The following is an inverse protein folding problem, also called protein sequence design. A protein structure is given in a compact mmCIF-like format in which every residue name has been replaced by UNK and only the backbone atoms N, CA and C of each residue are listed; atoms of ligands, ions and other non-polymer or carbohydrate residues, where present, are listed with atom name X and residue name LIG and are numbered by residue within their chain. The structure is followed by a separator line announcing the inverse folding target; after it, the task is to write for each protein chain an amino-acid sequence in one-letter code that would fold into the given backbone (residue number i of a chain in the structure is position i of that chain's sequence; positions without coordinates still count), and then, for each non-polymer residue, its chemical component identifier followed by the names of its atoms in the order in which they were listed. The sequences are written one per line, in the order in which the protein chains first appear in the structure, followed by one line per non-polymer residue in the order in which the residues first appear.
data_IF_131550754977
#
_entry.id   IF_131550754977
#
_cell.length_a   1.000
_cell.length_b   1.000
_cell.length_c   1.000
_cell.angle_alpha   90.00
_cell.angle_beta   90.00
_cell.angle_gamma   90.00
#
_symmetry.space_group_name_H-M   'P 1'
#
loop_
_entity.id
_entity.type
_entity.pdbx_description
1 polymer ?
#
# COMPACT_ATOMS: atom_id res chain seq x y z
N UNK A 1 -3.02 -18.61 6.89
CA UNK A 1 -2.45 -18.28 5.17
C UNK A 1 -3.68 -18.59 4.51
N UNK A 2 -4.42 -17.63 3.92
CA UNK A 2 -5.43 -18.02 3.31
C UNK A 2 -5.59 -18.13 1.92
N UNK A 3 -3.84 -17.53 1.22
CA UNK A 3 -4.15 -17.60 -0.60
C UNK A 3 -3.29 -18.83 -0.67
N UNK A 4 -2.59 -19.49 -0.31
CA UNK A 4 -1.33 -19.98 -0.07
C UNK A 4 -1.85 -21.55 -0.52
N UNK A 5 -2.83 -22.35 -1.32
CA UNK A 5 -3.12 -23.31 -2.01
C UNK A 5 -4.15 -22.75 -3.04
N UNK A 6 -4.69 -21.59 -3.18
CA UNK A 6 -5.66 -21.22 -4.12
C UNK A 6 -4.73 -20.37 -4.83
N UNK A 7 -3.61 -19.52 -4.67
CA UNK A 7 -3.02 -18.91 -5.74
C UNK A 7 -1.69 -18.62 -5.80
N UNK A 8 -1.41 -18.70 -7.49
CA UNK A 8 -0.20 -18.92 -7.80
C UNK A 8 0.48 -17.80 -8.60
N UNK A 9 1.67 -17.49 -8.87
CA UNK A 9 2.00 -16.52 -10.05
C UNK A 9 1.42 -16.45 -10.86
N UNK A 10 0.54 -17.47 -11.56
CA UNK A 10 -0.04 -17.55 -13.23
C UNK A 10 -1.58 -16.93 -12.66
N UNK A 11 -1.86 -16.85 -11.79
CA UNK A 11 -3.47 -16.02 -11.51
C UNK A 11 -2.92 -14.23 -11.66
N UNK A 12 -1.60 -14.08 -12.04
CA UNK A 12 -1.25 -12.38 -12.02
C UNK A 12 -0.51 -12.10 -13.48
N UNK A 13 -0.69 -11.44 -14.41
CA UNK A 13 -0.58 -10.74 -15.57
C UNK A 13 -0.07 -9.02 -15.32
N UNK A 14 1.15 -8.68 -15.77
CA UNK A 14 1.55 -7.71 -15.35
C UNK A 14 2.06 -6.86 -17.07
N UNK A 15 1.81 -5.57 -16.85
CA UNK A 15 2.21 -5.34 -18.12
C UNK A 15 2.93 -3.46 -17.87
N UNK A 16 4.14 -3.42 -18.47
CA UNK A 16 4.96 -1.53 -18.22
C UNK A 16 4.66 -1.16 -19.56
N UNK A 17 4.39 0.15 -19.80
CA UNK A 17 4.21 0.57 -21.00
C UNK A 17 3.52 -0.22 -22.12
N UNK A 18 2.47 -0.86 -21.77
CA UNK A 18 1.73 -1.80 -22.44
C UNK A 18 2.51 -3.04 -22.95
N UNK A 19 3.74 -3.12 -22.72
CA UNK A 19 4.18 -4.61 -22.89
C UNK A 19 4.40 -5.67 -22.04
N UNK A 20 4.46 -6.73 -21.82
CA UNK A 20 4.40 -7.69 -20.91
C UNK A 20 5.58 -7.32 -20.46
N UNK A 21 5.50 -8.24 -18.87
CA UNK A 21 6.28 -7.64 -17.87
C UNK A 21 6.41 -8.64 -16.88
N UNK A 22 7.09 -8.61 -15.55
CA UNK A 22 7.06 -9.47 -14.38
C UNK A 22 6.69 -8.59 -13.06
N UNK A 23 6.08 -9.19 -12.12
CA UNK A 23 6.50 -8.42 -10.47
C UNK A 23 7.29 -8.01 -10.16
N UNK A 24 8.96 -8.50 -11.00
CA UNK A 24 10.39 -7.84 -10.69
C UNK A 24 10.21 -6.95 -11.39
N UNK A 25 10.26 -6.51 -13.01
CA UNK A 25 9.72 -5.55 -13.92
C UNK A 25 9.30 -4.14 -12.77
N UNK A 26 8.34 -4.57 -12.39
CA UNK A 26 7.52 -3.30 -11.62
C UNK A 26 8.31 -3.03 -10.38
N UNK A 27 8.83 -3.92 -9.63
CA UNK A 27 9.62 -3.71 -8.04
C UNK A 27 10.91 -4.18 -8.54
N UNK A 28 11.83 -3.65 -9.08
CA UNK A 28 13.70 -4.21 -9.48
C UNK A 28 13.89 -4.62 -8.10
N UNK A 29 14.77 -5.63 -8.06
CA UNK A 29 15.24 -6.58 -6.93
C UNK A 29 14.44 -6.96 -5.95
N UNK A 30 13.31 -7.09 -5.91
CA UNK A 30 12.31 -7.43 -5.42
C UNK A 30 12.87 -9.21 -4.84
N UNK A 31 12.67 -9.52 -3.25
CA UNK A 31 13.29 -10.35 -2.96
C UNK A 31 12.11 -11.15 -1.97
N UNK A 32 12.43 -11.79 -0.92
CA UNK A 32 11.54 -12.44 0.39
C UNK A 32 11.75 -11.68 1.73
N UNK A 33 12.96 -10.41 1.81
CA UNK A 33 13.09 -9.80 2.71
C UNK A 33 12.36 -8.13 2.02
N UNK A 34 11.60 -8.00 1.15
CA UNK A 34 11.16 -7.10 0.96
C UNK A 34 10.19 -6.61 1.46
N UNK A 35 9.50 -5.25 1.81
CA UNK A 35 8.67 -4.59 2.60
C UNK A 35 7.84 -4.09 1.59
N UNK A 36 6.36 -4.44 1.46
CA UNK A 36 5.99 -3.59 1.23
C UNK A 36 5.20 -2.39 2.22
N UNK A 37 4.46 -1.15 1.42
CA UNK A 37 3.69 -0.17 2.45
C UNK A 37 2.49 0.31 1.61
N UNK A 38 1.53 0.57 2.16
CA UNK A 38 0.33 1.35 1.03
C UNK A 38 -0.40 2.04 2.01
N UNK A 39 -0.34 3.08 1.64
CA UNK A 39 -1.17 4.32 2.75
C UNK A 39 -2.95 4.70 1.87
N UNK A 40 -3.61 4.44 3.08
CA UNK A 40 -4.95 4.66 2.53
C UNK A 40 -5.54 5.77 3.16
N UNK A 41 -6.38 6.71 3.29
CA UNK A 41 -7.08 7.56 3.35
C UNK A 41 -8.50 7.36 3.53
N UNK A 42 -9.44 6.52 2.66
CA UNK A 42 -10.49 6.53 2.54
C UNK A 42 -11.11 4.86 2.92
N UNK A 43 -12.57 4.32 3.23
CA UNK A 43 -12.38 3.20 3.31
C UNK A 43 -12.73 2.43 1.74
N UNK A 44 -12.28 1.71 1.99
CA UNK A 44 -12.00 0.34 0.97
C UNK A 44 -11.08 1.06 -0.18
N UNK A 45 -10.32 1.98 0.36
CA UNK A 45 -9.09 2.53 -0.55
C UNK A 45 -8.62 1.48 -1.12
N UNK A 46 -8.14 0.59 -0.49
CA UNK A 46 -6.47 -0.09 -0.47
C UNK A 46 -6.74 -1.17 -1.88
N UNK A 47 -8.31 -1.28 -1.64
CA UNK A 47 -8.82 -2.46 -3.09
C UNK A 47 -8.46 -2.12 -4.30
N UNK A 48 -8.22 -0.93 -4.80
CA UNK A 48 -7.76 0.10 -5.58
C UNK A 48 -6.25 -0.29 -6.38
N UNK A 49 -5.38 -1.01 -5.10
CA UNK A 49 -3.96 -1.62 -5.44
C UNK A 49 -4.12 -3.52 -4.99
N UNK A 50 -5.60 -3.97 -5.33
CA UNK A 50 -5.65 -5.28 -4.28
C UNK A 50 -4.75 -5.88 -5.58
N UNK A 51 -4.79 -5.99 -6.89
CA UNK A 51 -4.12 -6.74 -7.68
C UNK A 51 -2.69 -6.83 -7.56
N UNK A 52 -2.20 -6.08 -7.04
CA UNK A 52 -0.34 -5.41 -7.22
C UNK A 52 -0.04 -6.42 -5.66
N UNK A 53 -1.34 -6.00 -4.69
CA UNK A 53 -0.95 -6.38 -2.89
C UNK A 53 -1.12 -8.11 -3.47
N UNK A 54 -1.80 -8.47 -4.16
CA UNK A 54 -2.37 -10.15 -3.53
C UNK A 54 -0.71 -10.45 -4.21
N UNK A 55 -0.35 -10.24 -5.83
CA UNK A 55 1.05 -10.93 -6.48
C UNK A 55 1.74 -10.46 -5.84
N UNK A 56 2.22 -9.75 -5.01
CA UNK A 56 3.36 -9.56 -4.38
C UNK A 56 3.34 -10.34 -3.15
N UNK A 57 2.04 -10.58 -2.79
CA UNK A 57 1.52 -11.82 -1.24
C UNK A 57 2.07 -13.24 -1.87
N UNK A 58 1.41 -13.41 -3.28
CA UNK A 58 1.84 -14.96 -3.64
C UNK A 58 2.62 -15.13 -3.94
N UNK A 59 4.21 -13.99 -5.01
CA UNK A 59 5.32 -13.84 -5.21
C UNK A 59 6.27 -14.27 -3.51
N UNK A 60 5.87 -13.59 -2.96
CA UNK A 60 6.15 -14.00 -0.91
C UNK A 60 6.44 -15.21 -0.85
N UNK A 61 5.17 -16.04 -0.87
CA UNK A 61 4.72 -17.45 -0.53
C UNK A 61 5.53 -18.61 -1.63
N UNK A 62 6.18 -17.94 -2.91
CA UNK A 62 6.75 -18.80 -3.95
C UNK A 62 8.34 -19.06 -3.29
N UNK A 63 8.46 -17.70 -2.51
CA UNK A 63 9.75 -18.27 -1.88
C UNK A 63 10.09 -19.14 -0.68
N UNK A 64 9.09 -19.48 -0.18
CA UNK A 64 8.30 -20.72 0.86
C UNK A 64 7.90 -21.65 0.63
N UNK A 65 7.07 -21.64 -0.37
CA UNK A 65 6.00 -22.62 -0.96
C UNK A 65 6.21 -23.85 -0.27
N UNK A 66 7.30 -24.74 -0.17
CA UNK A 66 7.88 -25.64 -0.24
C UNK A 66 8.20 -26.28 1.46
N UNK A 67 7.96 -24.93 2.22
CA UNK A 67 8.25 -25.02 3.59
C UNK A 67 6.94 -25.04 4.39
N UNK A 68 6.00 -24.26 4.03
CA UNK A 68 4.72 -23.59 4.20
C UNK A 68 3.44 -24.58 4.45
N UNK A 69 2.72 -24.63 5.78
CA UNK A 69 1.81 -25.41 6.29
C UNK A 69 1.05 -25.02 7.14
N UNK A 70 0.18 -25.81 7.69
CA UNK A 70 -0.35 -26.14 9.14
C UNK A 70 -0.22 -26.81 10.02
N UNK A 71 1.27 -28.16 9.54
CA UNK A 71 1.32 -29.27 10.23
C UNK A 71 2.55 -28.77 11.45
N UNK A 72 2.80 -29.53 11.89
CA UNK A 72 3.73 -29.32 12.71
C UNK A 72 5.10 -29.22 12.43
N UNK A 73 6.05 -28.37 12.52
CA UNK A 73 7.38 -28.80 11.69
C UNK A 73 7.07 -27.62 10.37
N UNK A 74 6.26 -27.20 9.73
CA UNK A 74 5.94 -26.43 8.96
C UNK A 74 6.19 -24.74 9.44
N UNK A 75 6.25 -23.98 8.20
CA UNK A 75 6.35 -22.39 8.42
C UNK A 75 4.89 -21.82 8.21
N UNK A 76 4.54 -21.00 9.20
CA UNK A 76 3.15 -20.66 9.14
C UNK A 76 3.88 -18.57 9.00
N UNK A 77 4.16 -18.40 7.94
CA UNK A 77 4.36 -17.00 8.35
C UNK A 77 3.92 -15.89 7.09
N UNK A 78 3.78 -14.49 7.15
CA UNK A 78 3.14 -14.04 6.59
C UNK A 78 3.89 -12.96 5.89
N UNK A 79 4.00 -12.42 4.53
CA UNK A 79 4.80 -10.98 4.29
C UNK A 79 4.92 -10.24 5.38
N UNK A 80 5.56 -8.68 5.75
CA UNK A 80 5.87 -7.73 6.18
C UNK A 80 5.18 -6.80 5.20
N UNK A 81 3.98 -7.15 5.20
CA UNK A 81 3.21 -5.54 4.32
C UNK A 81 2.60 -5.09 5.35
N UNK A 82 2.59 -3.58 5.03
CA UNK A 82 1.50 -3.23 5.85
C UNK A 82 0.54 -2.25 5.30
N UNK A 83 -0.61 -1.79 5.71
CA UNK A 83 -1.36 -0.95 5.58
C UNK A 83 -1.58 0.38 6.41
N UNK A 84 -0.88 2.02 6.27
CA UNK A 84 -1.28 2.66 6.96
C UNK A 84 -2.61 3.02 6.67
N UNK A 85 -3.39 3.04 7.44
CA UNK A 85 -4.51 3.74 7.85
C UNK A 85 -4.71 5.52 8.02
N UNK A 86 -4.52 6.25 7.26
CA UNK A 86 -4.33 7.70 8.10
C UNK A 86 -5.47 8.43 8.51
N UNK A 87 -5.35 8.40 9.95
CA UNK A 87 -6.85 9.61 10.61
C UNK A 87 -7.99 8.25 11.11
N UNK A 88 -8.13 6.82 10.81
CA UNK A 88 -8.55 6.32 11.40
C UNK A 88 -8.70 5.18 10.26
N UNK A 89 -9.41 3.66 10.87
CA UNK A 89 -9.25 2.89 10.34
C UNK A 89 -10.37 2.83 9.30
N UNK A 90 -9.57 2.17 7.99
CA UNK A 90 -10.10 2.12 6.69
C UNK A 90 -10.81 0.77 6.14
N UNK A 91 -10.04 0.02 7.13
CA UNK A 91 -10.88 -1.53 6.25
C UNK A 91 -9.84 -2.21 7.48
N UNK A 92 -10.31 -3.91 6.85
CA UNK A 92 -9.34 -5.28 7.41
C UNK A 92 -9.58 -6.34 6.17
N UNK A 93 -7.89 -6.13 5.86
CA UNK A 93 -7.55 -6.90 4.92
C UNK A 93 -6.54 -8.18 4.83
N UNK A 94 -7.52 -8.92 6.43
CA UNK A 94 -6.82 -10.17 6.88
C UNK A 94 -7.29 -10.85 5.70
N UNK A 95 -8.03 -10.94 4.84
CA UNK A 95 -8.71 -12.06 3.86
C UNK A 95 -7.84 -11.90 2.73
N UNK A 96 -6.71 -11.15 2.63
CA UNK A 96 -5.60 -11.09 1.18
C UNK A 96 -4.46 -11.20 2.09
N UNK A 97 -4.49 -11.65 3.21
CA UNK A 97 -3.06 -12.15 4.54
C UNK A 97 -2.26 -10.85 4.30
N UNK A 98 -3.05 -9.69 4.58
CA UNK A 98 -2.19 -8.85 5.37
C UNK A 98 -2.27 -8.98 7.00
N UNK A 99 -1.50 -9.48 7.83
CA UNK A 99 -1.55 -10.67 8.96
C UNK A 99 0.02 -10.57 9.46
N UNK A 100 0.22 -10.71 10.73
CA UNK A 100 -0.97 -10.46 12.00
C UNK A 100 -1.57 -9.10 11.70
N UNK A 101 -2.20 -8.53 13.16
CA UNK A 101 -3.38 -7.59 13.25
C UNK A 101 -2.18 -6.16 13.11
N UNK A 102 -0.87 -6.52 13.70
CA UNK A 102 0.24 -5.22 13.56
C UNK A 102 0.75 -4.84 12.40
N UNK A 103 0.14 -5.36 11.24
CA UNK A 103 0.62 -4.75 9.76
C UNK A 103 -0.44 -4.03 9.43
N UNK A 104 -1.77 -3.84 10.23
CA UNK A 104 -2.62 -2.73 10.08
C UNK A 104 -2.74 -1.14 11.25
N UNK A 105 -2.04 -0.26 10.54
CA UNK A 105 -1.40 0.96 11.16
C UNK A 105 -2.35 1.88 11.22
N UNK A 106 -2.52 2.33 12.42
CA UNK A 106 -3.66 3.46 12.43
C UNK A 106 -2.31 4.63 12.49
N UNK A 107 -2.33 5.94 12.53
CA UNK A 107 -1.50 6.80 11.91
C UNK A 107 -2.29 7.60 11.67
N UNK A 108 -1.98 9.00 12.68
CA UNK A 108 -2.64 10.59 12.65
C UNK A 108 -2.31 11.09 11.20
N UNK A 109 -3.30 12.03 11.63
CA UNK A 109 -2.71 13.01 9.67
C UNK A 109 -2.50 13.58 9.91
N UNK A 110 -0.80 13.53 9.82
CA UNK A 110 0.27 14.15 10.47
C UNK A 110 1.52 13.90 9.16
N UNK A 111 1.73 14.59 8.79
CA UNK A 111 2.54 14.31 7.60
C UNK A 111 3.88 13.64 8.43
N UNK A 112 4.59 14.18 9.05
CA UNK A 112 5.65 13.36 9.84
C UNK A 112 5.45 12.05 10.67
N UNK A 113 4.30 12.21 11.11
CA UNK A 113 3.96 10.53 11.81
C UNK A 113 3.42 9.58 10.72
N UNK A 114 3.35 10.16 9.88
CA UNK A 114 2.84 9.18 8.76
C UNK A 114 4.69 8.34 7.99
N UNK A 115 5.19 9.35 7.58
CA UNK A 115 6.87 9.08 7.18
C UNK A 115 7.59 8.20 8.21
N UNK A 116 7.19 8.74 9.30
CA UNK A 116 8.00 8.00 10.56
C UNK A 116 7.49 6.21 10.73
N UNK A 117 6.02 5.95 10.58
CA UNK A 117 5.46 4.94 10.50
C UNK A 117 6.08 3.76 9.62
N UNK A 118 6.06 4.60 8.19
CA UNK A 118 6.39 3.65 7.06
C UNK A 118 8.18 3.36 7.47
N UNK A 119 8.56 4.55 8.00
CA UNK A 119 10.37 4.60 7.96
C UNK A 119 10.35 2.97 9.63
N UNK A 120 9.93 2.87 10.13
CA UNK A 120 9.52 2.63 11.23
C UNK A 120 9.53 1.01 10.85
N UNK A 121 8.86 0.80 9.86
CA UNK A 121 8.14 -0.49 9.28
C UNK A 121 9.55 -1.07 8.96
N UNK A 122 10.04 -0.24 8.21
CA UNK A 122 11.41 -0.65 7.25
C UNK A 122 10.71 -0.69 5.59
N UNK A 123 9.81 0.11 5.37
CA UNK A 123 9.36 -0.31 4.18
C UNK A 123 10.12 -0.15 3.00
N UNK A 124 10.41 -0.93 2.14
CA UNK A 124 11.63 -0.74 0.94
C UNK A 124 10.23 -0.37 -0.21
N UNK A 125 9.27 -1.06 -0.47
CA UNK A 125 8.37 -0.39 -1.65
C UNK A 125 6.80 -0.11 -1.07
N UNK A 126 6.40 1.31 -1.89
CA UNK A 126 5.44 2.00 -1.19
C UNK A 126 4.69 2.67 -2.33
N UNK A 127 3.46 2.15 -2.10
CA UNK A 127 2.16 2.65 -2.72
C UNK A 127 1.68 3.50 -2.07
N UNK A 128 1.15 5.24 -2.38
CA UNK A 128 0.37 6.10 -2.30
C UNK A 128 -0.71 5.85 -3.24
N UNK A 129 -1.81 6.86 -2.43
CA UNK A 129 -3.36 7.26 -3.39
C UNK A 129 -2.41 8.54 -3.79
N UNK A 130 -2.84 8.28 -5.78
CA UNK A 130 -2.79 9.45 -6.52
C UNK A 130 -3.39 10.50 -6.34
N UNK A 131 -3.30 11.67 -6.18
CA UNK A 131 -3.85 13.04 -6.05
C UNK A 131 -3.09 14.24 -6.24
N UNK A 132 -3.38 14.92 -5.60
CA UNK A 132 -2.30 16.58 -5.62
C UNK A 132 -1.47 16.55 -5.14
N UNK A 133 -0.11 16.84 -4.91
CA UNK A 133 0.68 17.00 -4.25
C UNK A 133 0.36 17.75 -3.49
N UNK A 134 0.99 17.87 -2.23
CA UNK A 134 1.05 18.75 -0.79
C UNK A 134 2.47 19.63 -0.74
N UNK A 135 1.71 20.91 -0.06
CA UNK A 135 3.31 21.73 0.32
C UNK A 135 3.78 21.08 1.81
N UNK A 136 3.38 19.98 2.45
CA UNK A 136 3.70 18.93 3.54
C UNK A 136 5.41 19.90 4.32
N UNK A 137 5.83 20.15 5.06
CA UNK A 137 6.47 20.26 5.61
C UNK A 137 7.27 18.81 6.71
N UNK A 138 8.11 18.07 6.70
CA UNK A 138 8.55 16.92 6.91
C UNK A 138 10.49 17.54 7.52
N UNK A 139 10.67 16.40 8.51
CA UNK A 139 11.81 16.99 9.16
C UNK A 139 12.83 16.31 7.90
N UNK A 140 14.06 16.84 8.01
CA UNK A 140 14.92 16.36 7.18
C UNK A 140 15.64 14.67 7.25
N UNK A 141 15.60 14.22 8.33
CA UNK A 141 16.35 12.89 8.92
C UNK A 141 15.26 11.95 8.67
N UNK A 142 14.03 12.19 8.78
CA UNK A 142 12.99 11.37 8.51
C UNK A 142 12.82 11.05 6.90
N UNK A 143 13.03 12.32 5.82
CA UNK A 143 13.02 12.11 4.54
C UNK A 143 14.62 11.20 4.28
N UNK A 144 15.28 11.39 4.63
CA UNK A 144 16.90 11.17 4.32
C UNK A 144 16.53 9.32 4.84
N UNK A 145 15.67 9.30 5.80
CA UNK A 145 15.67 7.56 6.37
C UNK A 145 14.76 6.88 5.19
N UNK A 146 13.93 7.72 4.66
CA UNK A 146 13.05 7.21 3.20
C UNK A 146 13.87 6.99 2.27
N UNK A 147 14.37 8.01 1.77
CA UNK A 147 15.26 8.05 0.88
C UNK A 147 16.57 7.05 0.81
N UNK A 148 17.31 6.74 1.96
CA UNK A 148 18.19 5.28 1.93
C UNK A 148 17.32 3.82 1.92
N UNK A 149 16.09 4.18 2.05
CA UNK A 149 15.54 2.47 1.93
C UNK A 149 14.32 2.31 1.03
N UNK A 150 13.73 2.85 0.70
CA UNK A 150 12.51 2.70 0.30
C UNK A 150 13.56 2.47 -1.68
N UNK A 151 13.23 1.57 -2.55
CA UNK A 151 13.60 1.31 -3.69
C UNK A 151 12.84 1.59 -4.68
N UNK A 152 11.19 1.64 -4.66
CA UNK A 152 10.26 1.79 -5.82
C UNK A 152 9.01 1.94 -4.60
N UNK A 153 8.36 3.30 -6.02
CA UNK A 153 7.41 3.50 -5.35
C UNK A 153 6.33 3.80 -6.49
N UNK A 154 4.89 3.94 -6.20
CA UNK A 154 3.89 3.50 -7.22
C UNK A 154 2.74 4.46 -6.84
N UNK A 155 2.14 5.42 -7.06
CA UNK A 155 0.96 5.94 -7.23
C UNK A 155 -0.34 4.79 -7.59
N UNK A 156 -0.97 4.89 -6.39
CA UNK A 156 -2.48 3.78 -7.48
C UNK A 156 -3.38 4.68 -7.24
N UNK A 157 -4.68 4.50 -7.80
CA UNK A 157 -6.37 4.97 -7.07
C UNK A 157 -6.95 4.26 -6.56
N UNK A 158 -7.93 4.71 -5.55
CA UNK A 158 -9.03 3.56 -4.76
C UNK A 158 -9.41 3.19 -5.44
N UNK A 159 -10.04 3.63 -7.02
CA UNK A 159 -10.83 3.60 -7.92
C UNK A 159 -10.46 2.04 -8.71
N UNK A 160 -8.68 2.12 -8.47
CA UNK A 160 -8.32 0.95 -9.19
C UNK A 160 -7.81 1.27 -10.95
N UNK A 161 -7.96 2.79 -10.98
CA UNK A 161 -7.33 3.86 -12.11
C UNK A 161 -6.37 4.53 -12.29
N UNK A 162 -5.40 4.83 -12.07
CA UNK A 162 -4.28 6.54 -12.08
C UNK A 162 -5.01 6.74 -13.47
N UNK A 163 -4.50 7.78 -13.45
CA UNK A 163 -4.09 8.72 -15.05
C UNK A 163 -3.15 8.54 -15.49
N UNK A 164 -3.05 8.77 -16.74
CA UNK A 164 -1.64 8.34 -17.53
C UNK A 164 -0.65 7.37 -16.84
N UNK A 165 -1.51 5.74 -16.80
CA UNK A 165 -0.41 4.30 -16.17
C UNK A 165 0.32 4.18 -16.71
N UNK A 166 1.40 3.50 -16.36
CA UNK A 166 2.45 3.20 -17.21
C UNK A 166 2.68 1.76 -16.75
N UNK A 167 1.98 1.68 -15.60
CA UNK A 167 1.80 -0.05 -14.94
C UNK A 167 0.63 -0.52 -15.09
N UNK A 168 0.10 -1.83 -15.56
CA UNK A 168 -1.07 -2.64 -15.71
C UNK A 168 -0.72 -3.96 -14.97
N UNK A 169 -1.76 -4.17 -13.85
CA UNK A 169 -2.06 -5.70 -13.42
C UNK A 169 -3.16 -6.34 -13.37
N UNK A 170 -2.72 -7.25 -13.57
CA UNK A 170 -4.01 -8.37 -13.96
C UNK A 170 -4.60 -9.18 -12.68
N UNK A 171 -5.20 -9.43 -11.81
CA UNK A 171 -5.66 -10.77 -11.13
C UNK A 171 -7.07 -11.57 -12.05
N UNK A 172 -6.58 -13.36 -10.88
CA UNK A 172 -7.86 -13.93 -11.62
C UNK A 172 -8.61 -13.79 -10.45
N UNK A 173 -10.13 -13.90 -11.32
CA UNK A 173 -11.57 -14.14 -10.52
C UNK A 173 -11.26 -14.79 -9.13
N UNK A 174 -10.48 -15.54 -8.87
CA UNK A 174 -10.22 -16.52 -7.52
C UNK A 174 -9.52 -15.28 -6.36
N UNK A 175 -8.53 -14.42 -7.48
CA UNK A 175 -8.05 -13.80 -6.39
C UNK A 175 -8.97 -12.05 -6.03
N UNK A 176 -9.87 -11.85 -6.58
CA UNK A 176 -10.96 -10.68 -6.74
C UNK A 176 -11.76 -11.33 -5.21
N UNK A 177 -11.61 -12.61 -5.76
CA UNK A 177 -12.68 -12.98 -4.21
C UNK A 177 -12.22 -12.81 -2.69
N UNK A 178 -11.05 -13.28 -2.66
CA UNK A 178 -10.63 -12.68 -0.97
C UNK A 178 -11.01 -11.30 -0.91
N UNK A 179 -10.70 -10.41 -2.55
CA UNK A 179 -10.74 -8.93 -2.20
C UNK A 179 -12.30 -8.57 -1.90
N UNK A 180 -13.29 -9.04 -2.08
CA UNK A 180 -14.69 -9.05 -2.29
C UNK A 180 -15.01 -9.29 -0.31
N UNK A 181 -14.28 -10.22 0.01
CA UNK A 181 -14.61 -10.79 0.86
C UNK A 181 -13.98 -10.03 2.48
N UNK A 182 -12.97 -9.47 1.76
CA UNK A 182 -12.05 -8.02 2.62
C UNK A 182 -13.25 -6.83 2.58
N UNK A 183 -13.98 -6.94 1.89
CA UNK A 183 -14.76 -5.29 1.53
C UNK A 183 -16.06 -6.17 2.34
N UNK A 184 -16.47 -6.78 2.42
CA UNK A 184 -17.21 -7.38 3.26
C UNK A 184 -17.38 -7.09 4.73
N UNK A 185 -16.42 -7.53 4.96
CA UNK A 185 -15.39 -7.15 6.61
C UNK A 185 -15.36 -5.68 6.67
N UNK A 186 -14.89 -4.96 6.05
CA UNK A 186 -14.73 -3.75 5.87
C UNK A 186 -15.73 -3.19 5.92
N UNK A 187 -16.86 -2.68 5.59
CA UNK A 187 -17.97 -2.27 5.00
C UNK A 187 -18.52 -1.29 6.11
N UNK A 188 -18.65 -0.08 5.94
CA UNK A 188 -19.25 1.02 6.90
C UNK A 188 -20.95 0.21 6.94
N UNK A 189 -21.37 0.41 5.98
CA UNK A 189 -22.85 -0.06 5.53
C UNK A 189 -22.95 -0.74 4.09
N UNK A 190 -23.73 -1.51 4.06
CA UNK A 190 -24.83 -2.34 3.01
C UNK A 190 -24.58 -1.27 1.75
N UNK A 191 -25.03 -0.32 1.74
CA UNK A 191 -24.84 0.87 0.65
C UNK A 191 -23.54 0.92 0.21
N UNK A 192 -22.48 1.28 1.02
CA UNK A 192 -20.94 1.54 1.22
C UNK A 192 -20.57 0.38 0.57
N UNK A 193 -20.89 -0.81 0.58
CA UNK A 193 -20.30 -2.41 0.79
C UNK A 193 -20.65 -2.51 -1.23
N UNK A 194 -22.05 -1.97 -1.36
CA UNK A 194 -22.56 -2.45 -3.36
C UNK A 194 -22.02 -1.14 -3.86
N UNK A 195 -21.72 -0.04 -3.55
CA UNK A 195 -21.05 1.14 -3.79
C UNK A 195 -19.43 0.16 -4.95
N UNK A 196 -18.39 -0.11 -3.45
CA UNK A 196 -17.65 -0.17 -3.67
C UNK A 196 -17.42 -1.88 -4.83
N UNK A 197 -18.20 -2.66 -3.90
CA UNK A 197 -18.28 -3.91 -5.30
C UNK A 197 -19.09 -3.46 -7.02
N UNK A 198 -19.93 -2.40 -6.94
CA UNK A 198 -19.96 -1.70 -8.15
C UNK A 198 -18.59 -1.30 -8.95
N UNK A 199 -17.81 -0.55 -8.29
CA UNK A 199 -16.17 0.17 -8.36
C UNK A 199 -15.95 -1.46 -8.96
N UNK A 200 -15.49 -2.41 -8.25
CA UNK A 200 -15.17 -3.49 -8.54
C UNK A 200 -15.34 -4.02 -9.83
N UNK A 201 -16.63 -4.49 -10.54
CA UNK A 201 -17.11 -4.52 -11.22
C UNK A 201 -15.98 -4.02 -12.55
N UNK A 202 -16.76 -2.84 -12.70
CA UNK A 202 -15.97 -2.03 -13.76
C UNK A 202 -14.78 -2.35 -13.99
N UNK A 203 -13.63 -2.72 -13.26
CA UNK A 203 -12.68 -3.42 -13.33
C UNK A 203 -11.97 -4.51 -14.21
N UNK A 204 -13.48 -5.23 -14.20
CA UNK A 204 -13.16 -6.69 -14.95
C UNK A 204 -13.73 -6.49 -16.39
N UNK A 205 -12.27 -7.30 -16.62
CA UNK A 205 -12.29 -7.53 -18.28
C UNK A 205 -12.11 -8.93 -18.68
N UNK A 206 -12.47 -9.89 -19.65
CA UNK A 206 -12.24 -11.27 -19.89
C UNK A 206 -12.16 -12.08 -18.56
N UNK A 207 -12.96 -12.05 -17.61
CA UNK A 207 -12.86 -13.16 -16.60
C UNK A 207 -11.50 -12.77 -15.60
N UNK A 208 -10.92 -11.31 -16.11
CA UNK A 208 -9.63 -11.00 -14.97
C UNK A 208 -10.28 -9.38 -14.42
N UNK A 209 -9.46 -9.30 -13.37
CA UNK A 209 -9.30 -7.80 -12.70
C UNK A 209 -8.01 -6.79 -12.88
N UNK A 210 -8.78 -5.89 -13.67
CA UNK A 210 -7.46 -4.87 -14.49
C UNK A 210 -6.86 -3.92 -13.21
N UNK A 211 -6.09 -3.39 -12.58
CA UNK A 211 -5.72 -2.37 -11.80
C UNK A 211 -4.66 -1.77 -12.53
N UNK A 212 -4.05 -0.11 -12.55
CA UNK A 212 -3.44 0.51 -12.99
C UNK A 212 -3.04 1.10 -12.16
N UNK A 213 -1.34 1.51 -12.27
CA UNK A 213 -0.80 2.30 -11.33
C UNK A 213 0.06 3.09 -12.24
N UNK A 214 0.67 4.12 -11.80
CA UNK A 214 2.40 5.11 -11.97
C UNK A 214 3.13 4.74 -11.45
N UNK A 215 4.32 4.52 -11.70
CA UNK A 215 5.54 4.71 -11.22
C UNK A 215 6.05 6.17 -10.49
N UNK A 216 6.79 6.28 -9.59
CA UNK A 216 6.77 7.50 -9.59
C UNK A 216 8.32 8.09 -8.71
N UNK A 217 8.84 8.69 -8.41
CA UNK A 217 9.61 9.44 -7.88
C UNK A 217 9.23 9.18 -6.29
N UNK A 218 10.10 9.06 -5.42
CA UNK A 218 9.93 8.87 -3.71
C UNK A 218 9.16 10.76 -3.45
N UNK A 219 10.19 11.79 -4.03
CA UNK A 219 10.35 12.83 -3.66
C UNK A 219 8.57 13.80 -3.67
N UNK A 220 8.15 12.85 -4.96
CA UNK A 220 6.57 13.12 -5.75
C UNK A 220 5.49 12.30 -4.51
N UNK A 221 5.85 10.60 -4.09
CA UNK A 221 5.28 10.18 -3.30
C UNK A 221 5.39 10.95 -1.69
N UNK A 222 6.24 11.45 -1.03
CA UNK A 222 6.00 11.83 0.17
C UNK A 222 5.14 13.17 -0.15
N UNK A 223 4.73 13.68 -1.24
CA UNK A 223 3.99 15.02 -0.99
C UNK A 223 2.67 14.65 -1.31
N UNK A 224 2.43 13.18 -1.57
CA UNK A 224 1.08 12.25 -1.53
C UNK A 224 0.85 11.52 -0.39
N UNK A 225 1.64 11.84 0.62
CA UNK A 225 0.93 10.99 2.19
C UNK A 225 -0.04 12.01 2.85
N UNK A 226 0.13 13.35 2.36
CA UNK A 226 -1.19 14.22 2.94
C UNK A 226 -1.64 15.21 2.05
N UNK A 227 -2.76 15.62 2.73
CA UNK A 227 -3.03 16.95 2.13
C UNK A 227 -3.29 18.11 2.61
N UNK A 228 -2.49 17.79 4.18
CA UNK A 228 -2.27 19.18 4.95
C UNK A 228 -0.78 20.09 4.30
N UNK A 229 -0.76 21.25 4.05
CA UNK A 229 -0.04 22.31 3.78
C UNK A 229 0.59 22.78 4.82
N UNK A 230 2.09 22.76 4.50
CA UNK A 230 2.77 23.16 5.86
C UNK A 230 3.15 22.53 7.12
N UNK A 231 4.02 22.19 7.95
CA UNK A 231 4.73 21.87 8.90
C UNK A 231 3.24 20.43 9.71
N UNK A 232 3.08 20.02 9.84
CA UNK A 232 2.12 19.36 11.18
C UNK A 232 2.47 19.54 12.29
N UNK A 233 1.50 18.94 13.80
CA UNK A 233 1.76 19.40 15.05
C UNK A 233 3.20 18.62 15.18
N UNK A 234 3.39 17.43 15.22
CA UNK A 234 4.82 16.97 14.99
C UNK A 234 5.97 17.60 14.76
N UNK A 235 5.92 17.83 13.83
CA UNK A 235 7.26 18.71 12.51
C UNK A 235 7.29 20.11 13.46
N UNK A 236 6.35 20.51 14.16
CA UNK A 236 6.31 21.87 14.78
C UNK A 236 6.86 22.39 16.37
N UNK A 237 6.78 20.80 16.63
CA UNK A 237 7.22 20.35 18.00
C UNK A 237 8.61 20.08 18.38
N UNK A 238 8.89 19.41 17.01
CA UNK A 238 10.50 18.79 16.77
C UNK A 238 11.47 20.33 16.83
N UNK A 239 10.55 21.06 15.64
CA UNK A 239 11.61 22.04 15.45
C UNK A 239 11.55 23.35 16.90
N UNK A 240 10.38 23.73 17.51
CA UNK A 240 10.47 24.25 18.55
C UNK A 240 11.18 23.94 19.50
N UNK A 241 11.26 22.56 19.77
CA UNK A 241 12.58 22.28 20.76
C UNK A 241 14.34 22.01 20.40
N UNK A 242 14.34 22.23 19.19
CA UNK A 242 15.65 21.93 18.78
C UNK A 242 15.77 23.88 18.73
N UNK A 243 15.27 24.42 18.26
CA UNK A 243 15.28 26.12 18.69
C UNK A 243 14.24 26.59 19.26
N UNK A 244 14.70 26.62 20.57
CA UNK A 244 13.83 27.34 21.85
C UNK A 244 13.62 28.66 21.62
N UNK A 245 15.07 29.40 21.07
CA UNK A 245 14.72 30.96 20.09
C UNK A 245 13.92 31.39 19.37
N UNK A 246 13.28 30.45 18.69
CA UNK A 246 12.78 30.69 17.24
C UNK A 246 11.21 31.07 17.50
N UNK A 247 10.57 30.78 18.97
CA UNK A 247 9.39 30.76 19.41
C UNK A 247 8.83 32.12 19.46
N UNK A 248 9.57 33.42 19.19
CA UNK A 248 9.87 34.64 19.29
C UNK A 248 9.11 35.42 17.88
N UNK A 249 8.95 34.89 16.85
CA UNK A 249 9.01 35.03 15.77
C UNK A 249 7.70 34.63 14.77
N UNK A 250 6.68 33.81 15.37
CA UNK A 250 5.25 33.39 14.74
C UNK A 250 4.29 34.04 15.89
N UNK A 251 4.63 35.63 16.06
CA UNK A 251 2.62 36.17 15.90
C UNK A 251 2.11 36.96 14.56
#
# INVERSE_FOLDING_TARGET
MHTTEALTSADFGFQIDGQKASLEDVFPGFNEFDRLGVVVRQPGGVTGASCLIMAAITHFYDFYRPQLGNARGRLRIYPEYFIFHVGKRHGDYRQMDIWPPSHEVIVENDPEQILEAINDRGVTRLLVEDGTPSSATFLRETVSSAERRIASVLAYSPTGRVDRPDVTVTSSLTAEGYVLTALEASAESPEVLEQLKLGRRVLTHENRVTETYRRIELSDAIRLLTESSGPGATTQRVIAESHPSASQLIT
#
